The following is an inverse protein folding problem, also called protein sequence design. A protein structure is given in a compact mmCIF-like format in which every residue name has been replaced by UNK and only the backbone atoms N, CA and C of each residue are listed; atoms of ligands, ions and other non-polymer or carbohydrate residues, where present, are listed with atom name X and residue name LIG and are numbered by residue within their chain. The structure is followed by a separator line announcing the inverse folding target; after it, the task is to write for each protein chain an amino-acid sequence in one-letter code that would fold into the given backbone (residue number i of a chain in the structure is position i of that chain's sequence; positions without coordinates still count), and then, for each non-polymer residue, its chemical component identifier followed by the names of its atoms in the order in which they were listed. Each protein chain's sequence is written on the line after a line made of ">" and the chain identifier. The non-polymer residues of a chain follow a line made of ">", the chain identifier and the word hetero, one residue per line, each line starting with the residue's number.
data_IF_939208555713
#
_entry.id   IF_939208555713
#
_cell.length_a   1.000
_cell.length_b   1.000
_cell.length_c   1.000
_cell.angle_alpha   90.00
_cell.angle_beta   90.00
_cell.angle_gamma   90.00
#
_symmetry.space_group_name_H-M   'P 1'
#
loop_
_entity.id
_entity.type
_entity.pdbx_description
1 polymer ?
#
# COMPACT_ATOMS: atom_id res chain seq x y z
N UNK A 1 -22.68 -80.87 23.43
CA UNK A 1 -20.97 -82.05 23.42
C UNK A 1 -20.94 -82.85 21.88
N UNK A 2 -20.16 -83.19 21.57
CA UNK A 2 -18.25 -82.89 22.06
C UNK A 2 -17.83 -82.94 21.12
N UNK A 3 -16.37 -82.40 21.11
CA UNK A 3 -15.44 -82.55 20.30
C UNK A 3 -15.52 -83.66 18.31
N UNK A 4 -14.55 -83.26 17.57
CA UNK A 4 -13.74 -84.07 17.70
C UNK A 4 -13.03 -83.37 16.24
N UNK A 5 -11.83 -83.47 16.25
CA UNK A 5 -10.31 -83.44 15.61
C UNK A 5 -10.07 -84.18 14.54
N UNK A 6 -9.63 -84.30 13.36
CA UNK A 6 -8.11 -84.96 12.40
C UNK A 6 -8.92 -85.76 11.77
N UNK A 7 -8.46 -85.39 10.56
CA UNK A 7 -7.13 -86.42 9.73
C UNK A 7 -7.71 -86.49 8.22
N UNK A 8 -6.58 -85.94 7.67
CA UNK A 8 -5.72 -86.35 6.87
C UNK A 8 -6.02 -87.14 5.74
N UNK A 9 -6.01 -87.46 4.35
CA UNK A 9 -4.66 -86.86 3.40
C UNK A 9 -5.00 -87.25 2.11
N UNK A 10 -4.13 -87.22 1.40
CA UNK A 10 -4.00 -87.37 -0.10
C UNK A 10 -4.20 -86.18 -1.04
N UNK A 11 -3.60 -85.20 -1.42
CA UNK A 11 -3.01 -85.20 -2.62
C UNK A 11 -2.79 -85.94 -3.66
N UNK A 12 -3.41 -85.72 -5.13
CA UNK A 12 -2.32 -85.54 -6.51
C UNK A 12 -3.79 -84.85 -7.04
N UNK A 13 -3.25 -83.69 -7.78
CA UNK A 13 -2.74 -83.51 -9.64
C UNK A 13 -2.05 -81.98 -9.76
N UNK A 14 -0.76 -82.16 -10.03
CA UNK A 14 -0.01 -81.29 -10.74
C UNK A 14 0.26 -80.06 -10.34
N UNK A 15 1.27 -79.52 -10.76
CA UNK A 15 1.61 -77.98 -10.63
C UNK A 15 1.34 -76.81 -11.28
N UNK A 16 1.95 -76.03 -10.03
CA UNK A 16 2.38 -74.25 -9.97
C UNK A 16 3.60 -74.21 -11.05
N UNK A 17 3.04 -73.13 -11.66
CA UNK A 17 4.23 -72.40 -12.59
C UNK A 17 3.74 -70.77 -12.07
N UNK A 18 4.44 -70.56 -10.92
CA UNK A 18 5.27 -69.29 -10.54
C UNK A 18 3.95 -67.79 -11.18
N UNK A 19 3.26 -67.55 -10.03
CA UNK A 19 2.77 -66.03 -10.39
C UNK A 19 4.20 -65.18 -9.92
N UNK A 20 4.67 -64.58 -10.83
CA UNK A 20 5.39 -63.15 -10.80
C UNK A 20 4.56 -62.01 -9.94
N UNK A 21 5.13 -61.87 -8.68
CA UNK A 21 5.11 -60.61 -7.96
C UNK A 21 5.13 -59.27 -8.37
N UNK A 22 3.73 -59.23 -8.66
CA UNK A 22 3.54 -57.39 -9.32
C UNK A 22 4.25 -56.74 -8.08
N UNK A 23 5.00 -55.81 -8.37
CA UNK A 23 5.45 -55.34 -7.22
C UNK A 23 4.17 -53.57 -6.92
N UNK A 24 3.81 -53.80 -5.78
CA UNK A 24 2.80 -52.78 -5.43
C UNK A 24 3.38 -51.40 -5.65
N UNK A 25 2.27 -50.74 -5.84
CA UNK A 25 2.39 -49.63 -6.65
C UNK A 25 2.78 -48.31 -4.74
N UNK A 26 4.15 -48.11 -4.98
CA UNK A 26 4.84 -47.02 -4.12
C UNK A 26 3.42 -46.01 -3.41
N UNK A 27 3.51 -45.69 -2.42
CA UNK A 27 2.39 -44.66 -1.92
C UNK A 27 3.16 -43.23 -2.25
N UNK A 28 2.83 -42.58 -3.30
CA UNK A 28 3.34 -41.68 -3.30
C UNK A 28 3.50 -40.61 -2.43
N UNK A 29 5.05 -40.55 -2.40
CA UNK A 29 5.17 -39.07 -1.70
C UNK A 29 4.81 -37.88 -2.15
N UNK A 30 3.52 -37.31 -1.85
CA UNK A 30 3.41 -35.54 -2.66
C UNK A 30 4.82 -35.36 -2.69
N UNK A 31 5.48 -34.70 -3.80
CA UNK A 31 6.57 -33.91 -3.09
C UNK A 31 6.12 -32.86 -2.54
N UNK A 32 6.87 -32.42 -1.67
CA UNK A 32 6.68 -30.97 -0.84
C UNK A 32 7.33 -29.96 -1.96
N UNK A 33 6.48 -29.55 -2.39
CA UNK A 33 7.21 -28.14 -3.53
C UNK A 33 7.16 -27.58 -2.87
N UNK A 34 8.82 -27.21 -3.31
CA UNK A 34 9.42 -26.08 -2.65
C UNK A 34 8.78 -24.89 -2.69
N UNK A 35 8.86 -24.18 -1.86
CA UNK A 35 8.22 -22.48 -1.75
C UNK A 35 8.44 -21.99 -3.29
N UNK A 36 7.91 -21.27 -4.08
CA UNK A 36 7.63 -20.76 -5.15
C UNK A 36 8.89 -19.79 -5.02
N UNK A 37 9.99 -19.54 -5.84
CA UNK A 37 10.99 -18.44 -6.12
C UNK A 37 10.20 -17.28 -6.12
N UNK A 38 11.12 -16.31 -6.17
CA UNK A 38 10.10 -14.78 -6.33
C UNK A 38 9.50 -14.54 -7.70
N UNK A 39 10.70 -15.40 -8.30
CA UNK A 39 9.99 -15.27 -10.25
C UNK A 39 8.67 -16.06 -10.31
N UNK A 40 8.81 -17.30 -9.61
CA UNK A 40 7.65 -18.15 -10.09
C UNK A 40 6.52 -17.51 -9.13
N UNK A 41 6.61 -16.70 -7.96
CA UNK A 41 5.61 -15.98 -7.53
C UNK A 41 5.07 -14.99 -8.59
N UNK A 42 5.95 -14.23 -8.64
CA UNK A 42 5.83 -13.37 -10.17
C UNK A 42 5.22 -13.53 -10.74
N UNK A 43 5.43 -14.58 -11.16
CA UNK A 43 4.78 -15.26 -12.62
C UNK A 43 3.47 -15.50 -12.50
N UNK A 44 3.19 -16.52 -11.81
CA UNK A 44 1.87 -16.87 -11.01
C UNK A 44 0.95 -16.01 -10.48
N UNK A 45 1.29 -14.77 -10.01
CA UNK A 45 0.24 -13.45 -9.72
C UNK A 45 0.02 -12.87 -11.17
N UNK A 46 1.48 -13.01 -11.98
CA UNK A 46 0.60 -12.33 -12.91
C UNK A 46 -0.16 -12.77 -14.01
N UNK A 47 -0.27 -14.27 -13.97
CA UNK A 47 -1.18 -15.29 -14.43
C UNK A 47 -2.54 -14.73 -13.86
N UNK A 48 -2.48 -14.62 -12.38
CA UNK A 48 -3.84 -14.11 -11.80
C UNK A 48 -4.56 -13.18 -11.97
N UNK A 49 -3.48 -12.08 -12.39
CA UNK A 49 -3.52 -10.35 -12.47
C UNK A 49 -4.41 -10.19 -14.04
N UNK A 50 -3.72 -11.02 -14.99
CA UNK A 50 -4.09 -11.29 -16.53
C UNK A 50 -5.43 -11.85 -16.62
N UNK A 51 -5.21 -12.96 -15.53
CA UNK A 51 -7.28 -13.53 -15.53
C UNK A 51 -8.06 -12.93 -14.66
N UNK A 52 -7.72 -11.91 -13.56
CA UNK A 52 -8.59 -11.40 -13.08
C UNK A 52 -9.22 -10.36 -14.14
N UNK A 53 -10.53 -10.47 -14.27
CA UNK A 53 -11.65 -9.65 -15.16
C UNK A 53 -11.66 -8.61 -15.17
N UNK A 54 -11.39 -8.06 -13.82
CA UNK A 54 -11.80 -6.60 -13.19
C UNK A 54 -10.64 -5.92 -12.96
N UNK A 55 -10.11 -4.86 -13.29
CA UNK A 55 -8.64 -3.81 -13.23
C UNK A 55 -8.79 -3.04 -12.33
N UNK A 56 -10.24 -2.57 -11.89
CA UNK A 56 -10.85 -1.76 -11.12
C UNK A 56 -10.57 -2.30 -9.44
N UNK A 57 -10.58 -3.23 -9.26
CA UNK A 57 -10.77 -4.04 -8.07
C UNK A 57 -9.11 -4.37 -7.20
N UNK A 58 -7.86 -4.28 -8.62
CA UNK A 58 -6.61 -4.65 -8.12
C UNK A 58 -6.17 -3.15 -7.10
N UNK A 59 -5.11 -3.15 -6.68
CA UNK A 59 -4.49 -2.13 -5.75
C UNK A 59 -3.45 -1.61 -6.67
N UNK A 60 -3.54 -0.40 -6.67
CA UNK A 60 -2.53 0.53 -7.38
C UNK A 60 -1.20 0.13 -7.83
N UNK A 61 -0.36 -0.46 -6.60
CA UNK A 61 0.73 -1.01 -6.83
C UNK A 61 0.84 -2.16 -8.05
N UNK A 62 -0.19 -2.79 -7.68
CA UNK A 62 -0.71 -4.50 -8.50
C UNK A 62 -0.52 -3.27 -10.54
N UNK A 63 -1.79 -2.81 -10.62
CA UNK A 63 -2.01 -2.14 -11.68
C UNK A 63 -0.32 -1.35 -12.49
N UNK A 64 0.32 -1.12 -11.80
CA UNK A 64 1.88 -0.52 -12.31
C UNK A 64 2.94 -1.67 -12.66
N UNK A 65 2.59 -2.64 -11.65
CA UNK A 65 3.76 -4.19 -12.25
C UNK A 65 2.86 -4.55 -13.09
N UNK A 66 1.36 -4.56 -13.61
CA UNK A 66 0.90 -5.15 -14.89
C UNK A 66 1.29 -4.04 -16.10
N UNK A 67 1.42 -3.24 -16.04
CA UNK A 67 1.59 -2.24 -17.08
C UNK A 67 3.05 -2.17 -17.56
N UNK A 68 4.11 -2.28 -16.55
CA UNK A 68 4.80 -1.79 -16.75
C UNK A 68 5.83 -3.30 -17.48
N UNK A 69 4.88 -4.82 -16.86
CA UNK A 69 5.12 -6.14 -17.48
C UNK A 69 4.70 -5.88 -19.44
N UNK A 70 3.36 -5.41 -19.36
CA UNK A 70 2.77 -5.51 -20.34
C UNK A 70 3.56 -4.68 -21.55
N UNK A 71 4.04 -3.40 -21.47
CA UNK A 71 5.24 -2.61 -22.16
C UNK A 71 6.15 -3.40 -22.20
N UNK A 72 6.69 -4.10 -21.49
CA UNK A 72 8.12 -5.52 -22.19
C UNK A 72 7.38 -6.20 -22.97
N UNK A 73 6.30 -6.89 -23.23
CA UNK A 73 5.76 -7.16 -23.91
C UNK A 73 5.66 -7.27 -25.49
N UNK A 74 5.27 -5.59 -25.41
CA UNK A 74 4.77 -4.94 -26.23
C UNK A 74 6.47 -4.45 -27.13
N UNK A 75 7.97 -4.59 -26.03
CA UNK A 75 9.18 -4.02 -26.32
C UNK A 75 9.35 -5.26 -27.30
N UNK A 76 8.86 -6.61 -27.78
CA UNK A 76 9.00 -7.53 -27.69
C UNK A 76 8.94 -7.64 -29.96
N UNK A 77 10.18 -8.90 -30.18
CA UNK A 77 9.60 -8.72 -32.15
C UNK A 77 8.68 -9.34 -31.95
N UNK A 78 8.29 -10.18 -31.43
CA UNK A 78 6.70 -10.11 -31.74
C UNK A 78 6.17 -10.07 -31.01
N UNK A 79 4.95 -9.18 -30.23
CA UNK A 79 3.98 -8.74 -29.50
C UNK A 79 2.78 -9.44 -29.20
N UNK A 80 2.32 -9.97 -28.51
CA UNK A 80 1.02 -10.60 -28.00
C UNK A 80 0.18 -9.78 -28.24
N UNK A 81 -1.17 -9.92 -29.37
CA UNK A 81 -1.97 -8.96 -29.49
C UNK A 81 -3.15 -8.35 -28.31
N UNK A 82 -3.10 -9.42 -27.30
CA UNK A 82 -4.02 -8.54 -25.65
C UNK A 82 -2.79 -7.53 -24.92
N UNK A 83 -1.46 -7.80 -25.47
CA UNK A 83 -0.64 -7.10 -24.44
C UNK A 83 -1.01 -5.28 -24.86
N UNK A 84 -1.77 -5.36 -25.65
CA UNK A 84 -1.88 -4.05 -25.90
C UNK A 84 -3.28 -2.79 -25.58
N UNK A 85 -4.14 -4.27 -25.40
CA UNK A 85 -5.35 -3.68 -24.44
C UNK A 85 -5.07 -3.63 -23.65
N UNK A 86 -4.70 -4.79 -22.41
CA UNK A 86 -4.38 -5.08 -21.64
C UNK A 86 -3.18 -3.97 -20.89
N UNK A 87 -2.39 -3.26 -21.82
CA UNK A 87 -1.09 -2.00 -21.34
C UNK A 87 -1.93 -0.83 -21.03
N UNK A 88 -2.87 -0.93 -22.60
CA UNK A 88 -3.91 0.20 -22.34
C UNK A 88 -5.12 0.43 -21.05
N UNK A 89 -5.88 -0.41 -20.76
CA UNK A 89 -6.65 -0.56 -19.64
C UNK A 89 -5.79 -0.67 -18.48
N UNK A 90 -4.91 -0.92 -18.22
CA UNK A 90 -4.12 -0.45 -16.97
C UNK A 90 -3.24 0.69 -16.90
N UNK A 91 -2.97 1.33 -17.85
CA UNK A 91 -2.91 2.75 -17.39
C UNK A 91 -4.10 3.75 -17.71
N UNK A 92 -5.68 3.58 -18.42
CA UNK A 92 -5.92 4.47 -18.34
C UNK A 92 -6.82 4.17 -16.66
N UNK A 93 -6.94 2.92 -16.21
CA UNK A 93 -7.11 2.83 -14.70
C UNK A 93 -6.23 3.26 -13.53
N UNK A 94 -5.17 3.88 -14.14
CA UNK A 94 -3.97 4.28 -13.40
C UNK A 94 -4.31 5.49 -13.23
N UNK A 95 -4.71 6.48 -14.62
CA UNK A 95 -5.24 7.63 -14.89
C UNK A 95 -6.34 8.26 -14.15
N UNK A 96 -7.35 7.05 -14.24
CA UNK A 96 -8.95 7.20 -13.99
C UNK A 96 -8.52 7.90 -12.25
N UNK A 97 -7.58 6.69 -11.62
CA UNK A 97 -7.58 6.60 -10.09
C UNK A 97 -6.83 7.98 -9.95
N UNK A 98 -5.81 8.35 -10.39
CA UNK A 98 -4.83 9.57 -10.10
C UNK A 98 -5.91 10.62 -9.89
N UNK A 99 -6.85 10.94 -11.36
CA UNK A 99 -7.72 11.57 -11.08
C UNK A 99 -8.55 11.98 -10.22
N UNK A 100 -9.25 10.85 -9.60
CA UNK A 100 -10.07 10.59 -8.65
C UNK A 100 -9.44 10.60 -7.18
N UNK A 101 -7.66 9.87 -7.05
CA UNK A 101 -7.23 9.89 -5.85
C UNK A 101 -6.46 11.36 -6.44
N UNK A 102 -6.82 12.52 -6.83
CA UNK A 102 -6.15 13.93 -6.76
C UNK A 102 -7.14 14.60 -5.54
N UNK A 103 -7.80 14.20 -4.36
CA UNK A 103 -8.81 15.59 -3.84
C UNK A 103 -7.20 16.41 -3.46
N UNK A 104 -7.53 17.51 -3.99
CA UNK A 104 -7.04 18.73 -3.55
C UNK A 104 -5.19 19.33 -4.74
N UNK A 105 -4.89 18.68 -5.97
CA UNK A 105 -4.19 18.88 -6.98
C UNK A 105 -4.39 19.34 -7.84
N UNK A 106 -5.68 20.37 -7.98
CA UNK A 106 -6.54 21.03 -8.42
C UNK A 106 -6.25 23.02 -7.73
N UNK A 107 -5.17 22.69 -7.20
CA UNK A 107 -4.26 23.85 -6.51
C UNK A 107 -2.82 23.90 -7.32
N UNK A 108 -3.15 24.74 -8.35
CA UNK A 108 -1.67 25.21 -9.19
C UNK A 108 -1.29 26.03 -8.29
N UNK A 109 -0.48 25.30 -6.79
CA UNK A 109 0.36 25.94 -6.05
C UNK A 109 1.86 25.74 -6.56
N UNK A 110 2.49 26.45 -7.50
CA UNK A 110 3.83 27.25 -7.08
C UNK A 110 4.62 26.74 -6.03
N UNK A 111 4.73 25.98 -6.75
CA UNK A 111 6.24 24.71 -5.89
C UNK A 111 6.25 25.06 -4.73
N UNK A 112 5.02 24.87 -3.43
CA UNK A 112 4.83 25.11 -2.04
C UNK A 112 6.41 24.68 -1.30
N UNK A 113 6.75 25.36 -0.32
CA UNK A 113 7.87 24.71 0.26
C UNK A 113 7.54 25.28 1.63
N UNK A 114 7.77 24.39 2.48
CA UNK A 114 7.44 24.23 3.84
C UNK A 114 8.74 24.26 4.98
N UNK A 115 9.15 25.51 5.94
CA UNK A 115 9.79 25.38 6.70
C UNK A 115 9.99 26.25 7.66
N UNK A 116 11.01 24.99 8.87
CA UNK A 116 11.24 25.66 10.15
C UNK A 116 12.15 26.21 10.61
N UNK A 117 11.84 27.51 10.88
CA UNK A 117 12.58 28.64 11.31
C UNK A 117 12.71 28.80 13.01
N UNK A 118 13.60 27.82 13.32
CA UNK A 118 13.57 28.03 14.74
C UNK A 118 14.12 29.06 15.73
N UNK A 119 15.15 29.90 14.89
CA UNK A 119 15.45 30.73 15.38
C UNK A 119 14.47 32.46 15.60
N UNK A 120 13.45 31.98 15.18
CA UNK A 120 12.21 33.30 14.30
C UNK A 120 11.19 32.19 15.18
N UNK A 121 10.93 31.33 15.83
CA UNK A 121 9.90 30.43 16.20
C UNK A 121 8.29 30.74 15.63
N UNK A 122 8.73 29.88 14.34
CA UNK A 122 7.71 30.18 13.11
C UNK A 122 7.78 29.44 12.20
N UNK A 123 6.63 28.62 12.03
CA UNK A 123 6.96 28.05 10.87
C UNK A 123 6.55 28.27 9.45
N UNK A 124 7.09 28.27 8.56
CA UNK A 124 7.14 29.34 7.14
C UNK A 124 6.70 28.76 5.93
N UNK A 125 5.84 28.82 4.91
CA UNK A 125 5.45 28.50 3.56
C UNK A 125 5.73 29.51 2.60
N UNK A 126 6.61 28.79 1.98
CA UNK A 126 6.95 29.46 0.49
C UNK A 126 6.04 29.16 -0.24
N UNK A 127 5.46 30.18 -1.61
CA UNK A 127 4.86 29.62 -2.79
C UNK A 127 5.68 30.67 -3.53
N UNK A 128 6.36 29.47 -4.88
CA UNK A 128 7.20 30.21 -5.96
C UNK A 128 8.48 31.13 -4.98
N UNK A 129 8.90 30.51 -4.44
CA UNK A 129 10.14 31.18 -3.17
C UNK A 129 9.98 32.76 -2.32
N UNK A 130 8.52 33.31 -2.77
CA UNK A 130 8.36 33.73 -1.75
C UNK A 130 7.43 33.72 -0.33
N UNK A 131 7.83 34.23 0.55
CA UNK A 131 7.03 34.20 1.89
C UNK A 131 5.51 33.88 1.54
N UNK A 132 4.41 33.13 1.76
CA UNK A 132 3.21 33.16 1.44
C UNK A 132 2.38 33.21 2.80
N UNK A 133 3.13 32.55 4.13
CA UNK A 133 2.14 32.27 5.19
C UNK A 133 3.17 32.14 6.15
N UNK A 134 3.49 32.63 7.74
CA UNK A 134 3.79 31.39 8.78
C UNK A 134 2.59 31.42 9.66
N UNK A 135 3.44 30.62 10.98
CA UNK A 135 2.90 30.83 11.83
C UNK A 135 3.74 30.75 12.94
N UNK A 136 3.79 31.09 13.90
CA UNK A 136 4.60 31.48 15.30
C UNK A 136 4.17 30.66 16.34
N UNK A 137 4.63 30.02 16.72
CA UNK A 137 5.06 29.11 17.81
C UNK A 137 5.81 29.29 18.95
N UNK A 138 5.88 28.74 20.28
CA UNK A 138 6.65 28.22 21.41
C UNK A 138 6.80 27.14 21.86
N UNK A 139 7.90 26.75 22.29
CA UNK A 139 7.93 25.76 22.88
C UNK A 139 8.51 25.56 24.66
N UNK A 140 8.00 25.15 25.34
CA UNK A 140 7.82 25.46 26.60
C UNK A 140 7.60 23.78 26.87
N UNK A 141 8.17 23.07 27.99
CA UNK A 141 7.98 21.54 28.64
C UNK A 141 7.77 20.59 27.62
N UNK A 142 8.25 20.29 26.63
CA UNK A 142 8.12 19.45 25.36
C UNK A 142 6.46 19.71 24.86
N UNK A 143 5.87 21.10 25.16
CA UNK A 143 4.70 21.63 24.57
C UNK A 143 5.17 22.97 23.50
N UNK A 144 4.65 22.27 21.92
CA UNK A 144 4.58 23.22 20.93
C UNK A 144 3.16 23.79 20.99
N UNK A 145 3.35 25.49 21.70
CA UNK A 145 2.16 25.93 21.21
C UNK A 145 2.00 26.60 20.25
N UNK A 146 0.85 26.47 19.42
CA UNK A 146 0.75 27.58 18.03
C UNK A 146 -0.27 28.79 18.25
N UNK A 147 0.50 30.14 18.01
CA UNK A 147 0.20 31.36 18.92
C UNK A 147 -0.55 32.14 17.93
N UNK A 148 0.08 32.26 16.51
CA UNK A 148 -0.96 32.60 15.47
C UNK A 148 -0.58 33.04 14.25
N UNK A 149 -1.40 32.58 13.24
CA UNK A 149 -1.42 32.41 11.86
C UNK A 149 -1.26 33.57 10.85
N UNK A 150 -0.19 33.63 10.27
CA UNK A 150 -0.47 35.00 9.49
C UNK A 150 -0.15 34.87 8.07
N UNK A 151 -1.10 35.19 7.17
CA UNK A 151 -0.69 34.94 5.67
C UNK A 151 -0.47 36.54 5.14
N UNK A 152 0.67 36.26 4.03
CA UNK A 152 0.62 37.93 3.40
C UNK A 152 -0.33 38.18 2.45
N UNK A 153 -0.44 39.60 2.36
CA UNK A 153 -1.35 40.13 1.27
C UNK A 153 -1.02 39.36 -0.88
N UNK A 154 -2.15 39.47 -0.62
CA UNK A 154 -2.23 38.47 -2.34
C UNK A 154 -2.05 36.70 -2.19
N UNK A 155 -2.33 36.05 -0.68
CA UNK A 155 -2.23 34.85 -0.74
C UNK A 155 -3.09 34.43 -0.15
N UNK A 156 -3.90 35.32 0.53
CA UNK A 156 -5.12 34.85 1.32
C UNK A 156 -6.32 33.86 0.82
N UNK A 157 -6.62 33.33 1.72
CA UNK A 157 -8.04 32.30 0.93
C UNK A 157 -7.81 31.26 0.27
N UNK A 158 -6.31 31.03 -0.25
CA UNK A 158 -5.96 29.97 -0.88
C UNK A 158 -5.61 28.60 -0.23
N UNK A 159 -5.93 28.60 1.14
CA UNK A 159 -6.02 27.20 1.84
C UNK A 159 -4.52 27.12 2.52
N UNK A 160 -3.73 28.28 2.31
CA UNK A 160 -2.33 27.99 2.88
C UNK A 160 -2.28 27.64 4.59
N UNK A 161 -3.00 27.83 4.86
CA UNK A 161 -3.64 27.62 6.39
C UNK A 161 -3.55 26.23 7.08
N UNK A 162 -4.17 25.25 6.05
CA UNK A 162 -4.64 24.05 6.30
C UNK A 162 -3.42 23.31 5.89
N UNK A 163 -2.34 23.66 4.90
CA UNK A 163 -0.98 23.40 4.22
C UNK A 163 -0.02 23.37 5.77
N UNK A 164 -0.07 24.77 6.05
CA UNK A 164 0.97 24.80 7.13
C UNK A 164 0.65 24.76 8.51
N UNK A 165 -0.60 24.57 8.99
CA UNK A 165 -0.85 23.88 9.85
C UNK A 165 -1.20 22.07 9.86
N UNK A 166 -0.92 21.25 8.75
CA UNK A 166 -1.03 20.24 8.85
C UNK A 166 0.55 19.80 8.87
N UNK A 167 1.57 20.70 8.14
CA UNK A 167 2.95 20.28 8.37
C UNK A 167 3.11 20.77 9.47
N UNK A 168 2.95 21.88 10.37
CA UNK A 168 3.25 21.66 11.81
C UNK A 168 3.01 21.17 12.67
N UNK A 169 1.78 20.29 12.45
CA UNK A 169 1.46 19.68 13.57
C UNK A 169 2.04 18.11 13.10
N UNK A 170 2.47 17.56 12.01
CA UNK A 170 2.95 16.40 11.93
C UNK A 170 4.54 16.72 12.00
N UNK A 171 5.71 18.00 11.92
CA UNK A 171 7.04 18.30 12.58
C UNK A 171 6.39 17.98 14.17
N UNK A 172 5.53 18.65 14.95
CA UNK A 172 5.61 18.34 16.65
C UNK A 172 5.57 16.75 16.44
N UNK A 173 4.73 15.88 15.71
CA UNK A 173 4.69 14.62 15.90
C UNK A 173 6.14 14.42 15.61
N UNK A 174 7.27 14.28 14.65
CA UNK A 174 8.11 13.93 14.62
C UNK A 174 8.96 14.17 15.52
N UNK A 175 9.13 15.60 16.06
CA UNK A 175 9.47 15.95 17.10
C UNK A 175 9.11 15.41 18.57
N UNK A 176 8.31 14.55 18.76
CA UNK A 176 7.87 14.23 19.82
C UNK A 176 7.25 14.92 21.51
N UNK A 177 6.84 16.05 20.18
CA UNK A 177 5.94 17.67 20.85
C UNK A 177 4.80 17.30 20.85
N UNK A 178 4.16 17.49 21.94
CA UNK A 178 2.46 17.77 22.03
C UNK A 178 2.20 19.49 21.25
N UNK A 179 1.28 19.36 20.63
CA UNK A 179 0.79 20.61 20.01
C UNK A 179 -0.37 21.11 20.87
N UNK A 180 -0.16 22.51 21.23
CA UNK A 180 -0.71 23.07 22.20
C UNK A 180 -1.77 24.72 21.19
N UNK A 181 -2.74 24.08 20.38
CA UNK A 181 -3.61 24.96 19.54
C UNK A 181 -4.24 26.23 20.14
N UNK A 182 -3.26 27.20 20.11
CA UNK A 182 -3.69 28.50 21.08
C UNK A 182 -4.41 29.63 20.23
N UNK A 183 -4.31 29.17 18.84
CA UNK A 183 -4.90 30.39 17.89
C UNK A 183 -6.24 29.60 17.24
N UNK A 184 -6.85 30.22 16.81
CA UNK A 184 -8.29 30.53 16.18
C UNK A 184 -8.67 29.56 14.48
N UNK A 185 -7.77 29.55 14.13
CA UNK A 185 -6.83 28.69 12.89
C UNK A 185 -6.70 27.19 13.13
N UNK A 186 -5.82 27.15 14.29
CA UNK A 186 -5.26 25.79 14.65
C UNK A 186 -6.60 25.14 15.01
N UNK A 187 -7.66 25.40 16.44
CA UNK A 187 -8.73 25.11 16.77
C UNK A 187 -9.95 24.96 14.98
N UNK A 188 -9.87 25.52 14.16
CA UNK A 188 -10.90 25.57 12.94
C UNK A 188 -10.03 24.18 12.36
N UNK A 189 -9.06 24.49 11.84
CA UNK A 189 -8.24 23.01 11.80
C UNK A 189 -8.72 21.82 12.57
N UNK A 190 -8.69 21.55 13.87
CA UNK A 190 -8.61 20.08 14.63
C UNK A 190 -10.33 19.89 14.30
N UNK A 191 -10.78 21.26 14.17
CA UNK A 191 -12.53 21.28 14.12
C UNK A 191 -12.83 19.75 12.49
N UNK A 192 -12.72 20.75 11.36
CA UNK A 192 -12.10 19.86 10.16
C UNK A 192 -11.69 18.74 10.52
N UNK A 193 -10.51 18.22 10.99
CA UNK A 193 -9.28 17.49 10.65
C UNK A 193 -9.32 16.75 11.96
N UNK A 194 -10.21 15.62 12.08
CA UNK A 194 -10.39 14.88 13.35
C UNK A 194 -9.23 14.12 14.22
N UNK A 195 -8.75 13.85 13.05
CA UNK A 195 -7.26 12.46 12.92
C UNK A 195 -6.22 13.16 13.74
N UNK A 196 -6.10 14.53 13.55
CA UNK A 196 -5.27 15.52 13.88
C UNK A 196 -5.40 15.77 15.83
N UNK A 197 -6.46 15.24 16.12
CA UNK A 197 -6.60 15.75 17.80
C UNK A 197 -5.96 15.01 18.68
N UNK A 198 -5.20 13.52 18.09
CA UNK A 198 -4.24 12.71 18.76
C UNK A 198 -3.22 13.34 19.24
N UNK A 199 -2.92 14.24 18.14
CA UNK A 199 -1.44 14.71 17.95
C UNK A 199 -1.46 16.25 18.89
N UNK A 200 -2.82 16.70 19.02
CA UNK A 200 -2.63 17.98 20.08
C UNK A 200 -3.76 17.73 21.46
N UNK A 201 -2.34 18.67 22.12
CA UNK A 201 -3.26 18.64 23.67
C UNK A 201 -3.99 19.87 23.95
N UNK A 202 -5.21 19.74 24.23
CA UNK A 202 -6.36 20.64 24.74
C UNK A 202 -6.10 20.99 25.93
N UNK A 203 -5.74 22.24 26.43
CA UNK A 203 -5.33 22.90 27.56
C UNK A 203 -6.70 22.59 27.80
N UNK A 204 -6.15 22.40 29.51
CA UNK A 204 -7.38 22.40 30.59
C UNK A 204 -7.45 23.52 31.57
#
# INVERSE_FOLDING_TARGET
>A
MTETVIALDDAVDTPVLQSVLEPQPDTRMTPVLAPPTKREREAQWLECAVRAGNLADLPLADLRVMANRMFRLLDGETPPVEAHERYTAAVEEIESRLERSTPDDEDGHDRAVFKDSAFSSRYELYLDGALAAYIRYSIVSGQLTLRALVEKPGYEDRGLDRILLRHSFLNAHRRRLAVVPACPAAHTFLDRYRQYRTLARMGD
#
